data_IF_968449555008
#
_entry.id   IF_968449555008
#
_cell.length_a   1.000
_cell.length_b   1.000
_cell.length_c   1.000
_cell.angle_alpha   90.00
_cell.angle_beta   90.00
_cell.angle_gamma   90.00
#
_symmetry.space_group_name_H-M   'P 1'
#
loop_
_entity.id
_entity.type
_entity.pdbx_description
1 polymer ?
#
# COMPACT_ATOMS: atom_id res chain seq x y z
N UNK A 1 5.91 8.60 20.27
CA UNK A 1 6.58 7.39 19.09
C UNK A 1 5.08 7.02 18.23
N UNK A 2 4.87 7.06 17.17
CA UNK A 2 3.21 7.04 16.68
C UNK A 2 3.79 5.49 15.61
N UNK A 3 2.83 4.79 15.69
CA UNK A 3 3.03 3.28 14.89
C UNK A 3 1.69 3.23 13.79
N UNK A 4 1.31 3.28 12.58
CA UNK A 4 0.04 3.20 11.59
C UNK A 4 0.48 2.20 10.74
N UNK A 5 -0.71 1.62 10.96
CA UNK A 5 -0.52 0.36 9.85
C UNK A 5 -1.75 0.48 8.83
N UNK A 6 -1.94 -0.04 7.47
CA UNK A 6 -2.51 0.63 6.11
C UNK A 6 -2.38 -0.62 5.56
N UNK A 7 -3.36 -0.69 5.46
CA UNK A 7 -4.17 -2.29 4.84
C UNK A 7 -5.55 -1.87 4.15
N UNK A 8 -5.78 -2.86 2.82
CA UNK A 8 -6.77 -2.59 1.67
C UNK A 8 -7.71 -3.51 1.96
N UNK A 9 -8.63 -2.79 1.26
CA UNK A 9 -10.05 -4.04 1.85
C UNK A 9 -10.47 -3.81 0.35
N UNK A 10 -10.34 -4.69 -0.41
CA UNK A 10 -10.93 -5.14 -2.05
C UNK A 10 -12.51 -5.59 -1.69
N UNK A 11 -13.48 -5.00 -2.05
CA UNK A 11 -14.76 -5.58 -2.10
C UNK A 11 -15.69 -4.34 -1.79
N UNK A 12 -15.28 -2.97 -1.14
CA UNK A 12 -15.89 -2.44 -1.27
C UNK A 12 -16.23 -1.35 -2.38
N UNK A 13 -17.10 -2.20 -3.30
CA UNK A 13 -17.55 -1.56 -5.21
C UNK A 13 -18.21 -0.83 -4.66
N UNK A 14 -17.71 0.73 -5.91
CA UNK A 14 -18.59 1.46 -6.22
C UNK A 14 -19.09 1.10 -7.81
N UNK A 15 -20.63 1.40 -8.02
CA UNK A 15 -20.30 1.34 -9.16
C UNK A 15 -20.62 2.21 -10.07
N UNK A 16 -19.90 2.42 -11.25
CA UNK A 16 -20.18 4.00 -11.82
C UNK A 16 -21.58 4.47 -12.53
N UNK A 17 -22.19 3.47 -12.05
CA UNK A 17 -23.98 4.62 -12.36
C UNK A 17 -24.98 3.51 -11.39
N UNK A 18 -24.85 4.50 -10.50
CA UNK A 18 -25.74 4.15 -9.25
C UNK A 18 -27.20 4.28 -9.97
N UNK A 19 -28.02 4.89 -10.00
CA UNK A 19 -29.10 5.13 -10.60
C UNK A 19 -29.86 5.82 -8.58
N UNK A 20 -29.71 7.35 -8.87
CA UNK A 20 -30.22 7.84 -8.27
C UNK A 20 -29.66 8.73 -6.93
N UNK A 21 -28.31 8.26 -7.21
CA UNK A 21 -27.65 9.09 -5.91
C UNK A 21 -26.14 9.75 -6.74
N UNK A 22 -26.76 11.66 -7.31
CA UNK A 22 -25.37 11.96 -8.02
C UNK A 22 -25.04 13.07 -6.37
N UNK A 23 -24.96 12.40 -5.34
CA UNK A 23 -24.38 13.19 -3.67
C UNK A 23 -22.97 12.81 -3.78
N UNK A 24 -22.51 14.42 -3.61
CA UNK A 24 -21.00 14.44 -3.13
C UNK A 24 -20.44 13.94 -2.55
N UNK A 25 -19.41 13.07 -2.58
CA UNK A 25 -19.03 12.20 -1.38
C UNK A 25 -18.97 12.83 -0.53
N UNK A 26 -19.71 12.49 1.06
CA UNK A 26 -20.01 13.16 2.01
C UNK A 26 -18.12 13.08 2.77
N UNK A 27 -17.16 12.18 2.65
CA UNK A 27 -15.85 12.48 3.47
C UNK A 27 -14.71 12.98 2.62
N UNK A 28 -14.95 13.09 1.18
CA UNK A 28 -13.77 13.61 -0.02
C UNK A 28 -12.94 14.44 1.09
N UNK A 29 -11.75 14.39 0.65
CA UNK A 29 -10.88 15.61 1.44
C UNK A 29 -11.20 15.61 2.52
N UNK A 30 -11.74 15.07 3.35
CA UNK A 30 -11.74 15.40 5.08
C UNK A 30 -11.06 14.10 5.70
N UNK A 31 -11.72 12.76 5.41
CA UNK A 31 -10.99 11.56 5.72
C UNK A 31 -10.58 10.39 4.29
N UNK A 32 -11.45 10.26 3.06
CA UNK A 32 -10.73 9.79 2.09
C UNK A 32 -10.11 10.95 1.42
N UNK A 33 -9.10 10.80 0.91
CA UNK A 33 -8.13 11.65 0.16
C UNK A 33 -8.91 11.61 -1.47
N UNK A 34 -8.90 12.69 -1.91
CA UNK A 34 -9.38 13.68 -3.27
C UNK A 34 -8.79 12.33 -4.41
N UNK A 35 -9.83 11.96 -5.42
CA UNK A 35 -9.01 10.67 -6.56
C UNK A 35 -7.91 11.77 -7.05
N UNK A 36 -8.22 12.55 -7.29
CA UNK A 36 -7.53 13.64 -8.48
C UNK A 36 -6.01 13.69 -8.01
N UNK A 37 -5.74 13.54 -6.11
CA UNK A 37 -4.91 13.71 -5.91
C UNK A 37 -3.93 12.31 -5.57
N UNK A 38 -4.78 11.33 -5.48
CA UNK A 38 -4.38 10.07 -5.17
C UNK A 38 -3.76 9.39 -6.82
N UNK A 39 -4.63 9.81 -8.13
CA UNK A 39 -4.44 9.52 -9.47
C UNK A 39 -3.10 10.41 -9.53
N UNK A 40 -2.81 11.48 -9.11
CA UNK A 40 -1.94 12.44 -10.25
C UNK A 40 0.01 11.74 -9.27
N UNK A 41 -0.56 11.13 -7.63
CA UNK A 41 0.50 10.51 -7.08
C UNK A 41 1.04 9.03 -7.76
N UNK A 42 -0.10 8.44 -8.15
CA UNK A 42 0.02 7.28 -8.62
C UNK A 42 1.04 7.21 -9.91
N UNK A 43 0.44 7.88 -10.56
CA UNK A 43 0.92 8.44 -11.98
C UNK A 43 2.62 8.93 -11.88
N UNK A 44 3.06 9.58 -11.15
CA UNK A 44 4.01 10.15 -10.72
C UNK A 44 5.08 9.06 -10.32
N UNK A 45 4.71 8.15 -9.46
CA UNK A 45 5.43 6.40 -8.58
C UNK A 45 5.77 6.20 -9.99
N UNK A 46 4.64 5.65 -11.03
CA UNK A 46 4.70 4.39 -12.20
C UNK A 46 5.79 5.57 -13.24
N UNK A 47 5.73 6.77 -13.34
CA UNK A 47 6.75 7.53 -14.24
C UNK A 47 7.80 7.61 -13.95
N UNK A 48 8.34 6.99 -12.44
CA UNK A 48 9.67 6.99 -12.45
C UNK A 48 9.89 6.07 -11.89
N UNK A 49 9.32 4.74 -12.03
CA UNK A 49 9.60 2.97 -11.58
C UNK A 49 10.55 2.84 -12.78
N UNK A 50 11.86 2.50 -12.66
CA UNK A 50 12.79 2.16 -13.57
C UNK A 50 12.17 0.13 -13.11
N UNK A 51 12.75 -0.76 -14.26
CA UNK A 51 12.11 -2.34 -14.25
C UNK A 51 13.48 -2.68 -13.13
N UNK A 52 12.60 -3.06 -12.21
CA UNK A 52 13.65 -3.61 -10.96
C UNK A 52 13.50 -5.13 -10.97
N UNK A 53 14.76 -5.42 -11.18
CA UNK A 53 14.69 -7.16 -11.24
C UNK A 53 15.42 -7.51 -9.38
N UNK A 54 14.77 -8.50 -9.01
CA UNK A 54 14.93 -8.83 -7.56
C UNK A 54 15.59 -10.62 -8.10
N UNK A 55 16.92 -10.86 -7.82
CA UNK A 55 17.22 -12.48 -7.92
C UNK A 55 17.40 -12.46 -9.42
N UNK A 56 17.33 -14.07 -9.83
CA UNK A 56 17.06 -14.67 -11.29
C UNK A 56 15.83 -14.67 -11.98
N UNK A 57 14.99 -13.96 -11.17
CA UNK A 57 13.12 -13.69 -11.77
C UNK A 57 12.99 -12.31 -11.96
N UNK A 58 13.38 -11.57 -13.11
CA UNK A 58 12.55 -10.89 -13.66
C UNK A 58 11.22 -10.17 -12.82
N UNK A 59 11.25 -9.87 -12.14
CA UNK A 59 10.33 -8.53 -11.69
C UNK A 59 9.43 -7.82 -12.19
N UNK A 60 8.94 -7.66 -13.66
CA UNK A 60 7.77 -6.68 -13.66
C UNK A 60 7.07 -6.30 -12.18
N UNK A 61 7.44 -5.16 -11.99
CA UNK A 61 6.89 -4.66 -10.78
C UNK A 61 5.22 -5.24 -10.42
N UNK A 62 5.09 -6.27 -10.25
CA UNK A 62 3.83 -7.54 -10.23
C UNK A 62 2.51 -6.60 -9.78
N UNK A 63 2.34 -5.61 -8.78
CA UNK A 63 1.15 -5.75 -8.39
C UNK A 63 1.01 -3.59 -8.90
N UNK A 64 1.50 -2.80 -9.10
CA UNK A 64 1.93 -1.47 -9.94
C UNK A 64 0.83 -1.72 -11.67
N UNK A 65 0.86 -2.50 -11.88
CA UNK A 65 0.10 -3.04 -13.06
C UNK A 65 -1.39 -4.15 -12.83
N UNK A 66 -1.80 -3.18 -11.79
CA UNK A 66 -3.43 -4.25 -11.51
C UNK A 66 -4.22 -3.40 -12.82
N UNK A 67 -4.82 -4.24 -13.16
CA UNK A 67 -5.67 -3.54 -14.83
C UNK A 67 -7.14 -3.43 -14.00
N UNK A 68 -7.32 -2.64 -14.37
CA UNK A 68 -8.77 -2.31 -14.14
C UNK A 68 -10.33 -3.01 -14.13
N UNK A 69 -10.62 -3.60 -13.17
CA UNK A 69 -11.95 -4.03 -13.45
C UNK A 69 -12.99 -3.43 -14.19
N UNK A 70 -13.92 -4.80 -15.06
CA UNK A 70 -14.77 -4.44 -16.00
C UNK A 70 -15.19 -2.89 -15.98
N UNK A 71 -16.02 -3.02 -17.00
CA UNK A 71 -16.30 -1.46 -17.78
C UNK A 71 -17.63 -0.51 -16.60
N UNK A 72 -18.16 -1.57 -15.44
CA UNK A 72 -19.12 -1.35 -14.78
C UNK A 72 -18.65 -1.00 -13.23
N UNK A 73 -17.35 -1.35 -12.73
CA UNK A 73 -17.13 -0.76 -11.76
C UNK A 73 -15.93 0.43 -11.75
N UNK A 74 -16.30 1.35 -10.98
CA UNK A 74 -15.06 2.39 -10.32
C UNK A 74 -14.50 1.99 -9.30
N UNK A 75 -15.04 2.12 -8.38
CA UNK A 75 -13.92 1.44 -7.36
C UNK A 75 -13.81 0.23 -7.20
N UNK A 76 -12.50 -0.55 -6.69
CA UNK A 76 -12.44 -1.61 -6.24
C UNK A 76 -12.53 -2.25 -4.95
N UNK A 77 -12.56 -1.29 -4.16
CA UNK A 77 -12.31 -1.43 -2.88
C UNK A 77 -11.64 0.58 -1.86
N UNK A 78 -11.01 -0.07 -0.64
CA UNK A 78 -10.52 1.16 -0.20
C UNK A 78 -9.39 1.09 0.27
N UNK A 79 -8.48 1.85 0.25
CA UNK A 79 -6.96 1.52 1.22
C UNK A 79 -7.26 2.28 2.66
N UNK A 80 -6.83 1.65 3.87
CA UNK A 80 -6.91 2.83 5.12
C UNK A 80 -5.98 2.93 5.76
N UNK A 81 -5.75 3.80 6.16
CA UNK A 81 -4.27 3.81 7.68
C UNK A 81 -5.10 4.33 8.27
N UNK A 82 -4.66 3.39 9.49
CA UNK A 82 -5.08 3.25 10.91
C UNK A 82 -4.17 3.06 12.19
N UNK A 83 -4.24 3.71 13.28
CA UNK A 83 -3.23 4.10 14.77
C UNK A 83 -3.38 2.79 15.31
N UNK A 84 -2.48 2.26 16.39
CA UNK A 84 -2.31 0.89 17.57
C UNK A 84 -3.80 1.31 18.05
N UNK A 85 -4.73 2.20 17.93
CA UNK A 85 -5.84 2.01 18.66
C UNK A 85 -7.33 1.65 18.20
N UNK A 86 -6.74 1.76 16.39
CA UNK A 86 -7.97 1.29 15.81
C UNK A 86 -8.75 2.55 14.88
N UNK A 87 -8.06 3.44 15.62
CA UNK A 87 -9.07 4.70 14.94
C UNK A 87 -8.42 4.91 13.48
N UNK A 88 -9.88 5.24 12.41
CA UNK A 88 -8.92 5.52 11.22
C UNK A 88 -8.43 6.39 10.52
N UNK A 89 -7.08 6.84 10.32
CA UNK A 89 -6.85 8.01 10.28
C UNK A 89 -6.58 8.93 9.13
N UNK A 90 -6.82 8.20 7.77
CA UNK A 90 -6.78 8.80 6.49
C UNK A 90 -7.57 7.37 5.57
N UNK A 91 -8.19 7.67 4.48
CA UNK A 91 -8.48 6.72 3.23
C UNK A 91 -8.17 6.71 2.09
N UNK A 92 -8.15 5.99 0.99
CA UNK A 92 -8.09 6.31 -0.47
C UNK A 92 -8.88 5.62 -1.27
N UNK A 93 -9.36 5.68 -2.26
CA UNK A 93 -10.47 4.67 -2.91
C UNK A 93 -9.19 4.19 -3.99
N UNK A 94 -9.56 3.05 -4.08
CA UNK A 94 -9.10 1.55 -5.28
C UNK A 94 -9.74 2.00 -6.23
N UNK A 95 -9.08 2.61 -7.41
CA UNK A 95 -9.63 2.65 -8.43
C UNK A 95 -9.16 1.33 -9.90
N UNK A 96 -8.60 0.58 -9.10
CA UNK A 96 -8.16 -0.54 -9.47
C UNK A 96 -7.33 -1.53 -8.90
N UNK A 97 -6.75 -2.94 -8.76
CA UNK A 97 -6.36 -3.68 -8.10
C UNK A 97 -5.70 -2.90 -7.00
N UNK A 98 -4.97 -3.73 -5.47
CA UNK A 98 -4.12 -3.11 -4.74
C UNK A 98 -2.41 -3.06 -5.81
N UNK A 99 -2.42 -2.05 -5.69
CA UNK A 99 -0.58 -1.22 -5.55
C UNK A 99 0.06 -0.93 -4.93
N UNK A 100 1.26 -0.55 -4.98
CA UNK A 100 2.38 -0.25 -3.59
C UNK A 100 1.80 1.25 -3.69
N UNK A 101 1.35 2.14 -4.68
CA UNK A 101 0.93 3.49 -4.78
C UNK A 101 0.41 4.00 -3.58
N UNK A 102 -0.42 3.26 -3.14
CA UNK A 102 -1.74 3.33 -2.45
C UNK A 102 -1.46 3.43 -0.98
N UNK A 103 -0.36 2.58 -0.58
CA UNK A 103 0.21 2.27 0.71
C UNK A 103 0.93 3.65 1.04
N UNK A 104 1.59 3.83 -0.13
CA UNK A 104 2.99 4.84 -0.07
C UNK A 104 2.16 6.55 -0.27
N UNK A 105 1.28 6.49 -0.91
CA UNK A 105 0.23 7.46 -0.53
C UNK A 105 0.06 7.65 0.65
N UNK A 106 -0.77 7.02 1.49
CA UNK A 106 -0.80 6.73 2.73
C UNK A 106 0.21 7.33 3.92
N UNK A 107 1.46 6.58 3.46
CA UNK A 107 2.50 6.91 4.30
C UNK A 107 3.44 8.56 3.71
N UNK A 108 3.07 8.90 3.29
CA UNK A 108 3.44 9.90 2.88
C UNK A 108 2.79 11.20 3.85
N UNK A 109 1.16 11.16 3.77
CA UNK A 109 0.69 11.51 3.91
C UNK A 109 0.63 11.62 5.77
N UNK A 110 0.57 10.47 6.32
CA UNK A 110 0.79 10.38 7.71
C UNK A 110 2.24 11.01 8.44
N UNK A 111 3.00 10.78 7.13
CA UNK A 111 4.77 10.93 8.19
C UNK A 111 4.40 12.63 7.92
N UNK A 112 3.90 13.44 7.11
CA UNK A 112 3.50 14.83 7.08
C UNK A 112 2.68 15.04 8.28
N UNK A 113 1.33 14.40 8.63
CA UNK A 113 0.41 15.08 9.67
C UNK A 113 1.19 14.76 11.09
N UNK A 114 1.40 13.71 11.04
CA UNK A 114 1.46 12.88 12.30
C UNK A 114 2.98 12.12 12.81
N UNK A 115 4.01 12.49 12.36
CA UNK A 115 5.29 12.46 12.47
C UNK A 115 5.48 10.81 12.69
N UNK A 116 5.23 9.98 12.00
CA UNK A 116 5.05 8.52 12.40
C UNK A 116 6.17 7.83 11.88
N UNK A 117 6.40 6.99 13.14
CA UNK A 117 7.98 6.43 13.15
C UNK A 117 8.29 5.13 12.82
N UNK A 118 7.06 4.76 13.14
CA UNK A 118 6.76 3.26 12.42
C UNK A 118 6.06 2.97 11.33
N UNK A 119 5.91 2.01 10.63
CA UNK A 119 4.96 1.50 9.33
C UNK A 119 4.80 0.25 9.18
N UNK A 120 3.71 -0.31 9.19
CA UNK A 120 3.36 -1.06 9.11
C UNK A 120 2.43 -2.01 7.88
N UNK A 121 2.11 -2.98 7.08
CA UNK A 121 1.41 -3.44 6.47
C UNK A 121 1.66 -5.31 6.23
N UNK A 122 0.58 -5.36 5.32
CA UNK A 122 0.83 -7.00 5.36
C UNK A 122 1.85 -7.64 4.29
N UNK A 123 1.97 -6.88 3.22
CA UNK A 123 3.71 -7.30 2.49
C UNK A 123 4.92 -6.27 2.55
N UNK A 124 4.92 -5.52 4.04
CA UNK A 124 5.86 -4.88 4.51
C UNK A 124 7.30 -5.25 3.66
N UNK A 125 7.54 -7.03 3.58
CA UNK A 125 9.07 -7.34 3.15
C UNK A 125 9.28 -7.05 1.71
N UNK A 126 7.56 -7.12 1.01
CA UNK A 126 7.67 -6.66 -0.60
C UNK A 126 7.93 -5.18 -1.07
N UNK A 127 7.39 -4.49 -0.13
CA UNK A 127 6.72 -3.04 -0.05
C UNK A 127 7.99 -2.29 -0.16
N UNK A 128 8.73 -2.53 1.28
CA UNK A 128 9.60 -1.57 1.97
C UNK A 128 11.25 -1.71 0.56
N UNK A 129 11.63 -2.83 0.11
CA UNK A 129 12.74 -2.87 -0.98
C UNK A 129 12.15 -2.21 -2.01
N UNK A 130 10.89 -2.28 -2.65
CA UNK A 130 10.21 -1.44 -3.69
C UNK A 130 10.18 0.23 -3.23
N UNK A 131 9.61 0.98 -2.09
CA UNK A 131 10.00 2.29 -1.82
C UNK A 131 11.04 2.36 -2.07
N UNK A 132 12.28 1.67 -1.29
CA UNK A 132 13.80 2.45 -1.61
C UNK A 132 14.14 2.48 -3.31
N UNK A 133 13.71 1.83 -3.71
CA UNK A 133 13.99 2.40 -5.57
C UNK A 133 13.37 3.42 -5.70
N UNK A 134 11.93 3.06 -5.93
CA UNK A 134 11.21 4.41 -6.04
C UNK A 134 11.80 5.52 -5.35
N UNK A 135 12.34 5.96 -4.23
CA UNK A 135 12.93 6.95 -3.54
C UNK A 135 14.53 7.75 -4.09
N UNK A 136 15.02 6.28 -5.07
CA UNK A 136 16.40 7.01 -5.52
C UNK A 136 16.07 7.97 -7.13
N UNK A 137 14.76 7.61 -7.52
CA UNK A 137 13.96 8.67 -8.77
C UNK A 137 13.35 9.69 -8.08
N UNK A 138 12.83 9.82 -6.83
CA UNK A 138 11.66 10.35 -6.41
C UNK A 138 12.34 10.74 -4.84
N UNK A 139 13.37 11.85 -4.63
CA UNK A 139 14.29 11.93 -3.53
C UNK A 139 12.94 12.57 -2.54
N UNK A 140 11.96 13.11 -3.00
CA UNK A 140 10.70 13.93 -1.91
C UNK A 140 10.49 12.89 -1.27
N UNK A 141 10.49 11.30 -1.72
CA UNK A 141 9.94 10.13 -0.89
C UNK A 141 11.17 9.49 0.11
N UNK A 142 12.27 9.87 0.15
CA UNK A 142 13.44 9.99 0.82
C UNK A 142 13.47 9.55 2.43
N UNK A 143 12.80 10.93 2.79
CA UNK A 143 12.01 10.99 4.32
C UNK A 143 11.19 9.73 4.69
N UNK A 144 10.54 8.87 4.02
CA UNK A 144 9.63 7.68 3.81
C UNK A 144 10.61 6.60 3.85
N UNK A 145 11.81 6.16 3.86
CA UNK A 145 12.12 5.55 4.25
C UNK A 145 13.36 4.96 5.36
N UNK A 146 12.85 6.30 5.76
CA UNK A 146 13.64 6.32 7.49
C UNK A 146 12.52 6.13 8.58
N UNK A 147 11.49 5.53 7.96
CA UNK A 147 10.53 5.13 9.03
C UNK A 147 10.89 3.82 9.69
N UNK A 148 10.46 3.21 9.98
CA UNK A 148 10.55 1.72 10.63
C UNK A 148 9.71 1.03 10.02
N UNK A 149 9.92 -0.31 9.24
CA UNK A 149 8.67 -1.08 8.83
C UNK A 149 8.92 -1.90 10.02
N UNK A 150 7.45 -2.22 10.04
CA UNK A 150 6.90 -3.52 10.72
C UNK A 150 6.14 -4.73 9.81
N UNK A 151 6.46 -5.78 10.54
CA UNK A 151 5.87 -7.00 9.81
C UNK A 151 4.21 -7.29 10.59
N UNK A 152 3.27 -8.08 10.11
CA UNK A 152 1.71 -8.28 10.70
C UNK A 152 2.25 -9.64 11.51
N UNK A 153 2.24 -9.92 12.70
CA UNK A 153 2.56 -11.25 12.95
C UNK A 153 2.40 -12.42 12.11
N UNK A 154 0.63 -12.51 11.22
CA UNK A 154 0.34 -13.43 10.77
C UNK A 154 1.15 -13.90 9.29
N UNK A 155 1.54 -12.26 8.86
CA UNK A 155 2.36 -12.41 7.52
C UNK A 155 3.56 -12.79 7.77
N UNK A 156 4.43 -12.69 9.05
CA UNK A 156 5.72 -12.88 9.45
C UNK A 156 5.46 -14.56 10.13
N UNK A 157 4.36 -15.18 10.18
CA UNK A 157 3.82 -16.65 10.30
C UNK A 157 4.02 -17.59 9.17
N UNK A 158 3.38 -16.55 7.93
CA UNK A 158 3.35 -16.94 6.72
C UNK A 158 5.13 -17.35 6.24
N UNK A 159 5.44 -16.25 6.41
CA UNK A 159 6.99 -16.58 5.68
C UNK A 159 7.48 -17.62 6.68
N UNK A 160 7.47 -17.86 8.16
CA UNK A 160 7.92 -19.24 8.66
C UNK A 160 7.12 -20.76 8.21
N UNK A 161 5.88 -20.77 7.33
CA UNK A 161 5.74 -21.42 7.22
C UNK A 161 6.21 -22.27 5.66
N UNK A 162 6.45 -21.22 4.95
CA UNK A 162 7.63 -21.63 3.96
C UNK A 162 8.89 -22.53 4.58
N UNK A 163 9.46 -22.05 5.80
CA UNK A 163 10.55 -22.65 6.37
C UNK A 163 9.93 -23.89 6.80
N UNK A 164 8.84 -24.41 7.15
CA UNK A 164 8.16 -24.95 8.51
C UNK A 164 7.86 -26.19 7.57
N UNK A 165 7.50 -25.95 6.26
CA UNK A 165 7.56 -27.38 4.98
C UNK A 165 8.95 -27.50 4.16
N UNK A 166 9.88 -26.60 4.17
CA UNK A 166 11.31 -26.77 4.20
C UNK A 166 12.14 -28.11 5.25
N UNK A 167 12.48 -27.06 6.44
CA UNK A 167 13.29 -27.41 7.77
C UNK A 167 12.71 -28.57 8.39
N UNK A 168 12.43 -30.06 7.42
CA UNK A 168 12.39 -31.08 8.09
C UNK A 168 14.02 -31.50 7.98
N UNK A 169 14.75 -30.70 7.54
CA UNK A 169 16.55 -30.90 7.76
C UNK A 169 16.75 -29.97 7.79
N UNK A 170 17.47 -30.23 9.05
CA UNK A 170 18.99 -29.50 9.43
C UNK A 170 18.31 -28.20 10.38
N UNK A 171 17.82 -28.57 11.64
CA UNK A 171 18.49 -27.54 12.88
C UNK A 171 20.10 -28.04 13.33
N UNK A 172 20.81 -27.59 12.93
CA UNK A 172 22.44 -27.34 13.70
C UNK A 172 22.72 -26.01 12.65
N UNK A 173 22.91 -24.82 13.67
CA UNK A 173 23.39 -24.77 14.60
C UNK A 173 22.72 -23.06 15.32
N UNK A 174 22.70 -23.34 16.63
CA UNK A 174 22.29 -22.12 17.23
C UNK A 174 23.70 -20.74 17.03
#
# INVERSE_FOLDING_TARGET
MLAVCCDGNRKHYRFSKSKGTEEPPIYEGLFLAKDEEVATFVDLVRGNMKSAVCGTAKFTAGREMSKRSGAQIDEEGIQVAVCRHGFLLRGLNHFRGEIYAYPMFLQKEMSKKANVDFFCMDVTCRYWPYLNKIAEGLPELLPLTEMRPFLSMMHAKAHTATCEGHNIFNAKDL
#
